data_IF_473225754587
#
_entry.id   IF_473225754587
#
_cell.length_a   1.000
_cell.length_b   1.000
_cell.length_c   1.000
_cell.angle_alpha   90.00
_cell.angle_beta   90.00
_cell.angle_gamma   90.00
#
_symmetry.space_group_name_H-M   'P 1'
#
loop_
_entity.id
_entity.type
_entity.pdbx_description
1 polymer ?
#
# COMPACT_ATOMS: atom_id res chain seq x y z
N UNK A 1 30.33 -7.70 19.34
CA UNK A 1 29.28 -7.38 19.34
C UNK A 1 29.09 -6.23 20.05
N UNK A 2 28.96 -4.80 18.56
CA UNK A 2 28.71 -3.59 19.08
C UNK A 2 27.30 -3.09 19.13
N UNK A 3 27.06 -3.43 20.28
CA UNK A 3 25.58 -2.27 20.51
C UNK A 3 25.46 -0.90 19.83
N UNK A 4 24.43 -0.70 19.07
CA UNK A 4 24.46 0.76 18.39
C UNK A 4 22.83 1.35 19.54
N UNK A 5 23.34 1.79 20.81
CA UNK A 5 22.14 1.93 21.77
C UNK A 5 21.19 3.00 20.90
N UNK A 6 22.67 3.98 20.46
CA UNK A 6 21.92 5.17 20.46
C UNK A 6 20.92 5.50 18.83
N UNK A 7 21.85 4.62 18.18
CA UNK A 7 20.74 4.37 16.43
C UNK A 7 19.63 4.38 16.62
N UNK A 8 18.61 5.43 16.19
CA UNK A 8 17.37 5.45 15.93
C UNK A 8 17.48 5.59 14.53
N UNK A 9 17.83 5.68 13.71
CA UNK A 9 17.91 5.51 11.94
C UNK A 9 19.10 5.20 10.99
N UNK A 10 18.98 4.14 10.31
CA UNK A 10 19.91 3.90 9.91
C UNK A 10 18.87 3.70 8.13
N UNK A 11 19.87 4.86 7.26
CA UNK A 11 19.80 5.24 5.91
C UNK A 11 20.50 4.32 4.81
N UNK A 12 20.29 3.70 3.82
CA UNK A 12 21.38 2.51 3.37
C UNK A 12 20.96 2.71 1.43
N UNK A 13 19.87 4.26 1.77
CA UNK A 13 19.27 4.26 0.37
C UNK A 13 20.59 4.36 -0.95
N UNK A 14 19.67 3.72 -1.91
CA UNK A 14 20.69 3.48 -2.94
C UNK A 14 21.89 2.55 -2.86
N UNK A 15 22.03 1.54 -1.66
CA UNK A 15 23.18 0.90 -1.61
C UNK A 15 22.79 -0.45 -2.89
N UNK A 16 23.24 -0.42 -4.11
CA UNK A 16 23.04 -1.45 -5.20
C UNK A 16 24.00 -2.61 -4.85
N UNK A 17 24.92 -2.66 -4.12
CA UNK A 17 26.02 -3.66 -3.83
C UNK A 17 25.06 -4.82 -2.11
N UNK A 18 24.37 -3.93 -2.01
CA UNK A 18 23.69 -4.84 -0.34
C UNK A 18 22.62 -5.96 -1.33
N UNK A 19 22.93 -7.21 -1.08
CA UNK A 19 22.06 -8.13 -1.57
C UNK A 19 21.86 -8.86 -0.39
N UNK A 20 21.98 -8.47 1.08
CA UNK A 20 21.17 -8.74 2.02
C UNK A 20 21.76 -7.98 2.86
N UNK A 21 20.57 -7.45 4.10
CA UNK A 21 20.77 -6.34 5.63
C UNK A 21 21.46 -6.59 6.62
N UNK A 22 22.40 -6.02 7.15
CA UNK A 22 22.51 -6.51 8.62
C UNK A 22 22.05 -7.17 9.94
N UNK A 23 22.56 -7.61 10.60
CA UNK A 23 21.48 -7.92 11.68
C UNK A 23 21.25 -6.83 12.85
N UNK A 24 19.63 -6.87 12.68
CA UNK A 24 19.40 -5.67 13.50
C UNK A 24 18.92 -5.78 14.96
N UNK A 25 19.56 -7.06 15.86
CA UNK A 25 19.86 -7.12 17.05
C UNK A 25 20.74 -6.25 17.61
N UNK A 26 21.86 -5.73 16.76
CA UNK A 26 22.60 -4.38 17.12
C UNK A 26 22.12 -3.39 17.39
N UNK A 27 20.98 -3.20 17.07
CA UNK A 27 20.32 -2.17 16.94
C UNK A 27 18.89 -1.36 17.82
N UNK A 28 18.60 -1.90 19.03
CA UNK A 28 17.12 -2.41 19.26
C UNK A 28 16.54 -1.05 19.50
N UNK A 29 17.15 -0.09 19.46
CA UNK A 29 16.47 1.37 19.39
C UNK A 29 16.07 1.81 17.99
N UNK A 30 16.30 1.08 17.25
CA UNK A 30 16.19 1.30 15.55
C UNK A 30 14.28 1.93 15.31
N UNK A 31 14.44 3.23 14.86
CA UNK A 31 13.31 3.92 14.87
C UNK A 31 12.68 3.89 13.23
N UNK A 32 13.41 4.63 12.24
CA UNK A 32 13.76 4.55 10.69
C UNK A 32 14.83 3.74 10.17
N UNK A 33 13.79 2.69 9.44
CA UNK A 33 14.74 2.36 8.49
C UNK A 33 14.68 2.31 7.22
N UNK A 34 15.79 3.09 6.09
CA UNK A 34 15.46 3.61 4.88
C UNK A 34 16.33 3.00 4.34
N UNK A 35 15.63 2.60 2.86
CA UNK A 35 16.45 1.18 2.12
C UNK A 35 16.05 1.54 0.76
N UNK A 36 15.36 2.48 0.33
CA UNK A 36 14.56 2.67 -0.97
C UNK A 36 15.88 2.73 -1.87
N UNK A 37 15.49 1.99 -3.69
CA UNK A 37 16.46 1.78 -4.62
C UNK A 37 18.00 0.91 -4.34
N UNK A 38 17.93 -0.02 -3.39
CA UNK A 38 18.93 -1.22 -2.88
C UNK A 38 18.45 -1.98 -4.17
N UNK A 39 18.69 -2.23 -4.95
CA UNK A 39 18.02 -2.84 -6.54
C UNK A 39 18.99 -4.15 -6.17
N UNK A 40 20.22 -4.17 -5.58
CA UNK A 40 20.89 -5.64 -5.36
C UNK A 40 19.75 -6.69 -4.72
N UNK A 41 19.44 -5.90 -3.01
CA UNK A 41 18.90 -6.20 -2.39
C UNK A 41 17.53 -7.52 -2.94
N UNK A 42 18.16 -8.79 -2.52
CA UNK A 42 17.30 -10.26 -1.94
C UNK A 42 16.33 -10.03 -1.21
N UNK A 43 17.00 -9.92 0.10
CA UNK A 43 16.34 -10.45 1.63
C UNK A 43 16.65 -9.55 2.50
N UNK A 44 15.79 -9.57 3.18
CA UNK A 44 16.06 -8.99 4.61
C UNK A 44 16.14 -9.64 5.77
N UNK A 45 17.22 -9.60 6.72
CA UNK A 45 17.60 -10.47 7.40
C UNK A 45 16.49 -10.23 8.77
N UNK A 46 16.06 -11.23 8.97
CA UNK A 46 15.08 -11.94 9.99
C UNK A 46 15.21 -11.22 11.33
N UNK A 47 16.02 -10.96 11.90
CA UNK A 47 16.13 -10.02 12.58
C UNK A 47 15.35 -9.01 12.61
N UNK A 48 14.69 -8.41 11.92
CA UNK A 48 13.58 -6.91 11.15
C UNK A 48 12.90 -7.52 12.34
N UNK A 49 12.22 -8.26 12.90
CA UNK A 49 11.00 -9.34 13.62
C UNK A 49 11.35 -8.24 14.72
N UNK A 50 12.53 -8.19 15.41
CA UNK A 50 13.03 -7.74 16.84
C UNK A 50 13.18 -6.51 16.92
N UNK A 51 12.94 -5.71 15.62
CA UNK A 51 13.15 -4.23 16.03
C UNK A 51 11.74 -3.82 16.45
N UNK A 52 11.66 -3.95 17.69
CA UNK A 52 9.81 -3.25 17.96
C UNK A 52 10.06 -1.94 18.30
N UNK A 53 10.92 -1.17 17.92
CA UNK A 53 10.54 0.45 17.91
C UNK A 53 10.73 0.96 16.89
N UNK A 54 10.78 -0.34 15.80
CA UNK A 54 10.52 0.55 14.19
C UNK A 54 9.17 1.44 13.70
N UNK A 55 9.01 2.65 13.89
CA UNK A 55 8.23 3.11 13.26
C UNK A 55 7.92 3.34 11.67
N UNK A 56 8.87 3.60 10.56
CA UNK A 56 8.96 3.39 9.18
C UNK A 56 10.34 2.36 8.98
N UNK A 57 9.66 2.38 8.19
CA UNK A 57 10.13 0.92 7.11
C UNK A 57 9.83 1.31 5.27
N UNK A 58 10.93 1.73 4.65
CA UNK A 58 11.11 1.93 3.25
C UNK A 58 11.86 1.18 2.28
N UNK A 59 11.31 0.24 2.03
CA UNK A 59 12.17 -0.40 0.80
C UNK A 59 11.41 -0.17 -0.73
N UNK A 60 10.75 1.16 -1.25
CA UNK A 60 10.69 1.01 -2.55
C UNK A 60 11.61 1.05 -3.19
N UNK A 61 11.47 0.57 -4.68
CA UNK A 61 12.42 0.42 -5.69
C UNK A 61 13.26 -0.25 -5.36
N UNK A 62 13.07 -1.57 -4.50
CA UNK A 62 14.26 -3.17 -4.45
C UNK A 62 13.78 -4.13 -5.61
N UNK A 63 14.19 -3.49 -6.53
CA UNK A 63 13.23 -4.36 -7.82
C UNK A 63 13.71 -5.46 -7.22
N UNK A 64 14.74 -6.48 -7.25
CA UNK A 64 15.24 -7.84 -6.77
C UNK A 64 15.00 -8.65 -5.40
N UNK A 65 13.89 -7.41 -4.65
CA UNK A 65 13.52 -8.16 -3.28
C UNK A 65 12.75 -9.30 -3.62
N UNK A 66 12.96 -10.53 -2.80
CA UNK A 66 12.04 -11.78 -3.41
C UNK A 66 10.94 -11.92 -2.38
N UNK A 67 11.35 -11.60 -0.66
CA UNK A 67 10.79 -11.98 0.22
C UNK A 67 11.12 -10.71 1.55
N UNK A 68 10.42 -10.89 2.79
CA UNK A 68 10.41 -10.43 3.62
C UNK A 68 10.29 -10.80 4.86
N UNK A 69 11.03 -10.93 6.30
CA UNK A 69 10.55 -11.73 7.28
C UNK A 69 9.12 -11.08 7.88
N UNK A 70 8.34 -11.70 8.75
CA UNK A 70 7.27 -11.86 9.12
C UNK A 70 7.43 -10.11 10.40
N UNK A 71 7.00 -9.21 9.38
CA UNK A 71 6.54 -7.96 10.61
C UNK A 71 5.31 -7.67 10.91
N UNK A 72 4.31 -8.76 11.01
CA UNK A 72 3.38 -8.99 12.04
C UNK A 72 3.79 -8.25 13.62
N UNK A 73 4.59 -8.65 13.64
CA UNK A 73 4.84 -8.27 15.50
C UNK A 73 5.14 -7.23 15.37
N UNK A 74 5.73 -6.38 14.81
CA UNK A 74 6.27 -5.19 14.48
C UNK A 74 5.33 -3.83 15.01
N UNK A 75 4.82 -4.04 16.34
CA UNK A 75 3.90 -3.14 16.77
C UNK A 75 4.09 -1.63 17.24
N UNK A 76 5.41 -1.02 16.59
CA UNK A 76 5.42 0.47 16.48
C UNK A 76 5.75 0.78 14.80
N UNK A 77 5.64 -0.10 13.91
CA UNK A 77 5.32 0.39 12.43
C UNK A 77 4.32 1.20 12.54
N UNK A 78 4.17 2.54 11.83
CA UNK A 78 2.86 3.05 11.08
C UNK A 78 3.17 3.15 9.87
N UNK A 79 4.63 3.25 8.98
CA UNK A 79 4.59 3.63 7.72
C UNK A 79 5.55 2.09 7.14
N UNK A 80 5.10 2.18 5.72
CA UNK A 80 6.01 0.54 4.73
C UNK A 80 5.38 1.24 3.53
N UNK A 81 6.66 1.03 3.30
CA UNK A 81 6.80 1.57 1.81
C UNK A 81 7.31 0.43 1.16
N UNK A 82 6.49 -0.17 -0.32
CA UNK A 82 7.10 -1.72 -0.64
C UNK A 82 6.59 -1.50 -2.17
N UNK A 83 6.49 0.19 -2.39
CA UNK A 83 6.58 0.92 -3.63
C UNK A 83 7.75 -0.20 -5.29
N UNK A 84 7.07 -0.61 -6.12
CA UNK A 84 8.37 -1.03 -6.85
C UNK A 84 9.00 -1.82 -6.72
N UNK A 85 8.56 -2.33 -5.83
CA UNK A 85 9.16 -3.92 -5.52
C UNK A 85 8.47 -5.26 -6.45
N UNK A 86 9.23 -5.15 -7.78
CA UNK A 86 8.92 -6.48 -8.78
C UNK A 86 8.59 -7.36 -8.65
N UNK A 87 9.88 -8.00 -7.93
CA UNK A 87 10.03 -9.19 -7.48
C UNK A 87 9.49 -9.88 -6.36
N UNK A 88 8.36 -9.32 -5.76
CA UNK A 88 8.01 -9.60 -4.09
C UNK A 88 6.96 -9.66 -4.75
N UNK A 89 6.25 -11.04 -4.44
CA UNK A 89 4.91 -11.24 -5.81
C UNK A 89 3.78 -11.55 -4.40
N UNK A 90 4.04 -10.85 -3.37
CA UNK A 90 3.67 -10.98 -2.44
C UNK A 90 2.79 -10.44 -1.27
N UNK A 91 2.08 -9.39 -0.66
CA UNK A 91 2.27 -8.64 0.57
C UNK A 91 2.57 -9.67 2.08
N UNK A 92 3.47 -9.12 2.97
CA UNK A 92 3.36 -9.84 3.90
C UNK A 92 2.23 -9.27 5.16
N UNK A 93 1.47 -10.60 6.10
CA UNK A 93 1.15 -10.15 7.31
C UNK A 93 1.27 -8.24 7.92
N UNK A 94 0.72 -7.89 7.60
CA UNK A 94 0.69 -5.84 8.10
C UNK A 94 0.42 -6.48 9.78
N UNK A 95 1.14 -5.26 10.36
CA UNK A 95 1.36 -5.46 11.68
C UNK A 95 -0.26 -4.86 11.83
N UNK A 96 -0.41 -4.66 13.77
CA UNK A 96 -1.78 -4.20 13.37
C UNK A 96 -1.78 -2.97 13.88
N UNK A 97 -0.52 -1.58 13.91
CA UNK A 97 -0.70 -0.54 14.21
C UNK A 97 -0.49 0.15 12.87
N UNK A 98 -0.60 -0.48 11.73
CA UNK A 98 0.25 0.34 10.58
C UNK A 98 -0.77 0.75 9.50
N UNK A 99 -0.08 2.49 10.05
CA UNK A 99 -1.04 3.47 9.02
C UNK A 99 -1.42 3.90 7.81
N UNK A 100 0.14 3.46 7.36
CA UNK A 100 0.59 3.92 6.05
C UNK A 100 0.91 2.57 5.60
N UNK A 101 0.36 2.21 4.41
CA UNK A 101 1.51 0.86 3.19
C UNK A 101 1.13 1.97 2.01
N UNK A 102 2.15 1.59 1.54
CA UNK A 102 2.66 1.80 0.15
C UNK A 102 3.22 0.62 -0.63
N UNK A 103 1.88 0.37 -2.14
CA UNK A 103 2.76 -1.31 -2.80
C UNK A 103 1.91 -1.00 -4.07
N UNK A 104 2.28 -1.65 -4.80
CA UNK A 104 1.74 -1.84 -6.09
C UNK A 104 0.76 -2.63 -6.41
N UNK A 105 -0.01 -2.35 -7.63
CA UNK A 105 -1.05 -3.03 -7.72
C UNK A 105 -1.44 -4.35 -7.95
N UNK A 106 -0.21 -4.59 -8.33
CA UNK A 106 0.05 -5.99 -8.79
C UNK A 106 0.13 -7.00 -7.56
N UNK A 107 0.55 -6.58 -7.06
CA UNK A 107 0.98 -7.52 -5.27
C UNK A 107 -0.34 -7.13 -4.54
N UNK A 108 -1.12 -6.19 -4.67
CA UNK A 108 -2.11 -5.77 -3.83
C UNK A 108 -3.55 -6.87 -4.39
N UNK A 109 -3.79 -6.62 -5.86
CA UNK A 109 -4.60 -7.72 -6.27
C UNK A 109 -4.47 -9.28 -5.99
N UNK A 110 -3.24 -9.71 -5.28
CA UNK A 110 -3.01 -11.16 -4.77
C UNK A 110 -3.72 -11.08 -3.25
N UNK A 111 -3.49 -10.38 -2.90
CA UNK A 111 -3.80 -10.08 -1.21
C UNK A 111 -5.06 -9.50 -0.94
N UNK A 112 -5.86 -9.12 -1.91
CA UNK A 112 -7.44 -8.14 -2.22
C UNK A 112 -8.16 -8.35 -0.88
N UNK A 113 -8.65 -9.62 -0.98
CA UNK A 113 -9.28 -10.41 0.11
C UNK A 113 -9.19 -10.00 2.11
N UNK A 114 -7.45 -10.12 1.73
CA UNK A 114 -7.16 -10.23 3.30
C UNK A 114 -7.19 -8.78 3.49
N UNK A 115 -6.58 -7.63 2.26
CA UNK A 115 -6.95 -6.17 2.44
C UNK A 115 -7.59 -5.52 3.09
N UNK A 116 -9.20 -6.41 2.48
CA UNK A 116 -10.32 -6.04 2.71
C UNK A 116 -10.86 -6.15 3.74
N UNK A 117 -10.70 -7.72 4.08
CA UNK A 117 -11.60 -8.25 5.28
C UNK A 117 -11.00 -8.74 6.58
N UNK A 118 -9.37 -8.29 6.79
CA UNK A 118 -8.87 -7.41 7.42
C UNK A 118 -9.03 -6.27 8.64
N UNK A 119 -10.29 -6.09 9.16
CA UNK A 119 -10.76 -5.02 9.62
C UNK A 119 -9.76 -4.77 11.11
N UNK A 120 -9.03 -3.18 10.32
CA UNK A 120 -8.16 -2.74 11.03
C UNK A 120 -8.18 -1.11 11.42
N UNK A 121 -8.50 -0.63 12.81
CA UNK A 121 -9.00 0.94 13.31
C UNK A 121 -8.07 1.40 12.12
N UNK A 122 -8.27 2.66 11.22
CA UNK A 122 -7.80 3.31 10.32
C UNK A 122 -6.55 2.96 9.94
N UNK A 123 -6.61 2.77 8.54
CA UNK A 123 -5.27 2.72 7.75
C UNK A 123 -5.60 3.56 6.42
N UNK A 124 -4.73 3.99 6.03
CA UNK A 124 -4.15 4.58 4.62
C UNK A 124 -3.76 3.72 3.46
N UNK A 125 -4.22 2.92 2.57
CA UNK A 125 -3.40 2.08 1.51
C UNK A 125 -3.32 2.95 0.34
N UNK A 126 -1.82 3.13 -0.14
CA UNK A 126 -1.55 3.93 -1.33
C UNK A 126 -1.36 2.63 -2.18
N UNK A 127 -1.73 2.72 -3.62
CA UNK A 127 -1.48 1.72 -4.62
C UNK A 127 -1.01 2.52 -5.47
N UNK A 128 0.41 2.10 -6.10
CA UNK A 128 0.70 3.04 -7.54
C UNK A 128 0.72 2.11 -8.71
N UNK A 129 0.73 2.31 -9.74
CA UNK A 129 1.02 1.31 -10.74
C UNK A 129 2.49 1.53 -11.07
N UNK A 130 2.91 0.20 -11.99
CA UNK A 130 4.15 0.21 -11.90
C UNK A 130 4.62 1.50 -13.17
N UNK A 131 5.62 2.43 -12.64
CA UNK A 131 6.14 3.28 -12.74
C UNK A 131 7.49 3.58 -14.07
N UNK A 132 8.00 2.14 -14.12
CA UNK A 132 8.36 1.97 -15.08
C UNK A 132 8.49 0.60 -15.64
N UNK A 133 7.89 0.96 -17.04
CA UNK A 133 8.57 -0.08 -18.26
C UNK A 133 7.27 -0.51 -19.25
N UNK A 134 5.70 -0.43 -18.11
CA UNK A 134 4.36 -0.98 -19.01
C UNK A 134 3.68 -0.70 -18.02
N UNK A 135 2.92 0.74 -18.31
CA UNK A 135 1.59 0.92 -17.87
C UNK A 135 0.67 0.01 -18.43
N UNK A 136 0.23 -1.58 -17.29
CA UNK A 136 -0.96 -1.93 -17.99
C UNK A 136 -2.21 -1.94 -17.38
N UNK A 137 -3.10 -0.95 -18.62
CA UNK A 137 -4.33 -1.06 -18.32
C UNK A 137 -5.17 -2.16 -17.34
N UNK A 138 -4.97 -3.37 -18.23
CA UNK A 138 -5.24 -4.51 -17.81
C UNK A 138 -4.97 -5.11 -16.29
N UNK A 139 -4.12 -4.69 -16.10
CA UNK A 139 -3.60 -5.12 -14.07
C UNK A 139 -4.43 -4.33 -13.46
N UNK A 140 -4.72 -2.87 -13.78
CA UNK A 140 -4.97 -2.06 -13.53
C UNK A 140 -6.51 -1.63 -12.96
N UNK A 141 -7.22 -1.86 -14.12
CA UNK A 141 -8.41 -2.28 -14.00
C UNK A 141 -8.80 -3.86 -13.48
N UNK A 142 -8.47 -4.39 -13.17
CA UNK A 142 -8.83 -6.23 -12.74
C UNK A 142 -8.68 -5.39 -11.29
N UNK A 143 -7.36 -4.58 -10.62
CA UNK A 143 -7.37 -4.43 -9.48
C UNK A 143 -8.41 -3.93 -8.91
N UNK A 144 -8.67 -3.00 -9.53
CA UNK A 144 -9.81 -1.23 -9.38
C UNK A 144 -11.24 -2.27 -9.02
N UNK A 145 -11.48 -3.43 -9.90
CA UNK A 145 -12.85 -4.05 -10.14
C UNK A 145 -12.71 -4.84 -8.89
N UNK A 146 -11.71 -5.88 -8.45
CA UNK A 146 -11.75 -6.69 -7.91
C UNK A 146 -11.56 -6.00 -5.96
N UNK A 147 -11.41 -4.69 -6.10
CA UNK A 147 -11.26 -3.99 -5.06
C UNK A 147 -12.81 -3.29 -4.77
N UNK A 148 -13.32 -3.05 -5.93
CA UNK A 148 -14.21 -2.99 -6.00
C UNK A 148 -15.30 -3.91 -5.73
N UNK A 149 -15.72 -4.77 -5.90
CA UNK A 149 -16.41 -5.98 -5.84
C UNK A 149 -16.11 -6.54 -4.52
N UNK A 150 -14.89 -6.69 -3.98
CA UNK A 150 -14.73 -7.26 -2.24
C UNK A 150 -15.29 -6.00 -1.49
N UNK A 151 -15.36 -5.17 -1.59
CA UNK A 151 -16.09 -3.62 -0.60
C UNK A 151 -17.55 -3.71 -0.91
N UNK A 152 -18.10 -4.08 -2.32
CA UNK A 152 -19.32 -4.35 -2.01
C UNK A 152 -19.65 -5.17 -1.40
N UNK A 153 -19.40 -6.73 -1.54
CA UNK A 153 -19.52 -8.12 -0.73
C UNK A 153 -19.16 -7.43 0.54
N UNK A 154 -18.75 -6.95 1.12
CA UNK A 154 -19.00 -7.06 2.81
C UNK A 154 -19.67 -5.86 3.31
N UNK A 155 -20.59 -4.84 2.24
CA UNK A 155 -21.55 -4.06 2.67
C UNK A 155 -22.63 -4.69 3.14
N UNK A 156 -22.70 -6.12 2.36
CA UNK A 156 -24.34 -6.83 2.77
C UNK A 156 -23.90 -7.32 3.85
N UNK A 157 -23.23 -7.21 4.68
CA UNK A 157 -22.70 -8.03 6.43
C UNK A 157 -22.61 -6.95 7.35
N UNK A 158 -23.50 -5.80 7.08
CA UNK A 158 -23.25 -4.85 7.96
C UNK A 158 -24.71 -4.31 8.52
N UNK A 159 -24.76 -4.58 9.49
CA UNK A 159 -25.74 -3.90 10.46
C UNK A 159 -25.52 -2.25 10.86
N UNK A 160 -26.40 -1.38 10.62
CA UNK A 160 -26.13 -0.06 11.35
C UNK A 160 -25.62 0.27 12.25
N UNK A 161 -25.06 -0.58 13.16
CA UNK A 161 -24.53 0.12 14.52
C UNK A 161 -22.88 -0.01 14.55
N UNK A 162 -22.08 -0.26 13.51
CA UNK A 162 -20.50 -0.55 13.55
C UNK A 162 -20.09 0.81 13.01
N UNK A 163 -19.85 1.89 14.09
CA UNK A 163 -18.95 3.17 13.87
C UNK A 163 -18.17 2.85 13.23
N UNK A 164 -17.81 3.48 11.59
CA UNK A 164 -16.48 2.91 10.71
C UNK A 164 -15.38 2.97 11.02
N UNK A 165 -14.97 1.80 10.93
CA UNK A 165 -13.51 1.70 11.10
C UNK A 165 -13.22 2.29 9.56
N UNK A 166 -12.85 3.28 9.46
CA UNK A 166 -12.52 3.98 7.60
C UNK A 166 -10.85 3.69 7.27
N UNK A 167 -11.35 2.95 6.13
CA UNK A 167 -10.22 2.46 5.78
C UNK A 167 -9.95 3.10 4.34
N UNK A 168 -8.58 4.08 4.17
CA UNK A 168 -8.68 4.90 3.19
C UNK A 168 -7.67 4.29 1.94
N UNK A 169 -8.61 3.76 0.91
CA UNK A 169 -7.97 3.37 0.07
C UNK A 169 -7.45 4.24 -1.26
N UNK A 170 -6.16 5.03 -1.58
CA UNK A 170 -5.94 6.05 -2.65
C UNK A 170 -4.97 4.91 -3.49
N UNK A 171 -5.27 5.19 -4.72
CA UNK A 171 -4.88 4.71 -5.86
C UNK A 171 -3.91 6.24 -6.52
N UNK A 172 -2.98 5.91 -7.09
CA UNK A 172 -1.87 7.25 -7.00
C UNK A 172 -1.33 6.98 -8.61
N UNK A 173 -1.35 7.70 -9.55
CA UNK A 173 -0.86 8.05 -10.79
C UNK A 173 0.61 8.25 -10.91
N UNK A 174 1.55 7.82 -10.89
CA UNK A 174 2.86 8.55 -11.82
C UNK A 174 2.90 8.59 -12.94
N UNK A 175 2.50 9.91 -13.12
CA UNK A 175 2.87 10.33 -14.61
C UNK A 175 2.13 9.84 -16.31
N UNK A 176 0.78 10.64 -16.22
CA UNK A 176 0.36 10.38 -17.80
C UNK A 176 -1.12 11.08 -17.45
N UNK A 177 -1.15 12.38 -18.18
CA UNK A 177 -2.22 13.26 -18.49
C UNK A 177 -3.84 12.15 -19.06
N UNK A 178 -3.75 10.52 -18.36
CA UNK A 178 -4.70 10.29 -19.22
C UNK A 178 -5.66 9.74 -17.62
N UNK A 179 -6.62 10.07 -17.74
CA UNK A 179 -8.08 9.42 -16.58
C UNK A 179 -7.86 8.09 -16.77
N UNK A 180 -7.36 7.22 -16.30
CA UNK A 180 -7.88 5.65 -16.59
C UNK A 180 -8.85 5.58 -17.13
N UNK A 181 -9.39 5.06 -18.09
CA UNK A 181 -10.85 4.40 -19.00
C UNK A 181 -11.51 4.05 -18.12
N UNK A 182 -11.04 3.38 -16.70
CA UNK A 182 -11.62 3.10 -15.33
C UNK A 182 -12.77 4.31 -14.92
N UNK A 183 -12.24 5.49 -15.41
CA UNK A 183 -13.24 6.67 -14.63
C UNK A 183 -14.46 6.56 -15.65
N UNK A 184 -14.58 6.09 -16.53
CA UNK A 184 -16.21 5.81 -18.04
C UNK A 184 -16.48 4.93 -17.13
N UNK A 185 -15.74 3.57 -16.98
CA UNK A 185 -16.15 2.44 -16.34
C UNK A 185 -16.92 2.36 -15.04
N UNK A 186 -16.26 2.84 -14.19
CA UNK A 186 -17.05 3.13 -13.00
C UNK A 186 -18.04 4.32 -12.76
N UNK A 187 -17.81 5.01 -13.76
CA UNK A 187 -19.03 5.40 -14.23
C UNK A 187 -20.63 5.04 -14.76
N UNK A 188 -20.08 4.10 -15.95
CA UNK A 188 -21.19 3.18 -16.45
C UNK A 188 -21.51 1.56 -15.10
N UNK A 189 -20.77 1.49 -14.51
CA UNK A 189 -21.19 0.47 -13.36
C UNK A 189 -22.21 1.32 -12.72
N UNK A 190 -21.87 2.35 -11.99
CA UNK A 190 -23.20 3.15 -11.24
C UNK A 190 -24.12 3.68 -11.62
N UNK A 191 -24.05 3.65 -13.27
CA UNK A 191 -25.33 4.32 -13.87
C UNK A 191 -25.97 3.06 -14.34
N UNK A 192 -25.70 1.58 -14.51
CA UNK A 192 -26.28 0.50 -14.71
C UNK A 192 -27.00 -0.09 -13.59
N UNK A 193 -26.53 0.15 -11.83
CA UNK A 193 -27.18 -0.56 -10.68
C UNK A 193 -27.84 0.30 -10.02
N UNK A 194 -28.92 0.25 -9.54
CA UNK A 194 -30.12 0.87 -8.57
C UNK A 194 -29.57 1.38 -7.81
N UNK A 195 -28.32 2.18 -7.63
CA UNK A 195 -27.20 2.22 -6.32
C UNK A 195 -27.56 3.61 -5.38
N UNK A 196 -28.83 4.36 -6.42
CA UNK A 196 -28.15 5.98 -5.88
C UNK A 196 -29.18 6.31 -4.35
N UNK A 197 -29.51 5.63 -3.69
CA UNK A 197 -30.04 5.67 -2.28
C UNK A 197 -29.19 5.88 -1.22
N UNK A 198 -27.76 5.30 -1.52
CA UNK A 198 -26.58 4.99 -0.62
C UNK A 198 -25.81 6.51 -0.53
N UNK A 199 -26.00 7.11 0.33
CA UNK A 199 -24.98 8.19 0.77
C UNK A 199 -23.34 7.96 0.73
N UNK A 200 -23.03 6.47 1.12
CA UNK A 200 -21.50 6.32 1.11
C UNK A 200 -21.07 6.28 -0.53
N UNK A 201 -22.01 5.70 -1.87
CA UNK A 201 -21.72 5.97 -2.82
C UNK A 201 -21.61 7.08 -3.38
N UNK A 202 -22.59 7.94 -3.15
CA UNK A 202 -22.75 9.55 -3.56
C UNK A 202 -20.93 10.22 -3.26
N UNK A 203 -20.30 10.00 -2.06
CA UNK A 203 -19.13 10.52 -1.72
C UNK A 203 -18.27 10.25 -2.68
N UNK A 204 -18.27 9.00 -2.86
CA UNK A 204 -17.19 7.98 -3.76
C UNK A 204 -17.24 8.71 -5.33
N UNK A 205 -18.57 9.20 -5.97
CA UNK A 205 -18.74 9.86 -6.89
C UNK A 205 -18.84 11.35 -7.43
N UNK A 206 -18.26 11.83 -6.10
CA UNK A 206 -17.84 13.50 -6.48
C UNK A 206 -16.25 13.55 -6.15
N UNK A 207 -15.95 12.75 -5.63
CA UNK A 207 -14.04 12.40 -5.45
C UNK A 207 -13.73 12.58 -7.01
N UNK A 208 -14.20 11.40 -7.74
CA UNK A 208 -14.25 11.31 -8.88
C UNK A 208 -14.10 12.32 -9.90
N UNK A 209 -15.47 13.26 -10.01
CA UNK A 209 -15.70 14.87 -10.28
C UNK A 209 -14.64 15.49 -10.60
N UNK A 210 -14.56 15.65 -8.99
CA UNK A 210 -13.83 16.90 -8.49
C UNK A 210 -12.18 16.73 -8.66
N UNK A 211 -11.99 15.44 -8.84
CA UNK A 211 -10.45 14.85 -9.74
C UNK A 211 -10.18 15.10 -11.17
N UNK A 212 -11.07 15.89 -11.79
CA UNK A 212 -11.20 16.06 -13.14
C UNK A 212 -11.02 17.35 -13.33
N UNK A 213 -10.90 18.50 -12.46
CA UNK A 213 -11.01 19.84 -12.65
C UNK A 213 -10.39 20.64 -12.53
N UNK A 214 -9.25 20.02 -11.70
CA UNK A 214 -8.00 20.95 -11.53
C UNK A 214 -6.60 20.56 -12.19
N UNK A 215 -6.39 21.32 -12.62
CA UNK A 215 -5.03 21.34 -13.19
C UNK A 215 -3.70 21.58 -12.39
N UNK A 216 -3.24 20.22 -11.86
CA UNK A 216 -2.13 19.55 -11.12
C UNK A 216 -2.56 20.12 -10.07
N UNK A 217 -2.38 18.73 -8.65
CA UNK A 217 -1.89 17.71 -8.67
C UNK A 217 -1.92 16.48 -8.88
N UNK A 218 -1.06 15.13 -8.44
CA UNK A 218 -1.11 14.03 -9.39
C UNK A 218 -3.14 13.37 -9.18
N UNK A 219 -2.76 12.72 -10.17
CA UNK A 219 -4.79 11.98 -10.68
C UNK A 219 -5.08 11.42 -9.58
N UNK A 220 -5.61 11.63 -8.36
CA UNK A 220 -5.54 10.55 -7.24
C UNK A 220 -7.10 10.33 -6.93
N UNK A 221 -7.18 8.69 -7.32
CA UNK A 221 -8.33 8.33 -7.26
C UNK A 221 -8.69 7.83 -5.52
N UNK A 222 -9.37 8.63 -4.30
CA UNK A 222 -9.50 8.36 -3.01
C UNK A 222 -10.75 7.14 -2.97
N UNK A 223 -11.03 6.29 -2.17
CA UNK A 223 -12.24 5.67 -2.05
C UNK A 223 -12.61 5.58 -0.71
N UNK A 224 -12.89 6.80 0.09
CA UNK A 224 -13.46 6.29 1.48
C UNK A 224 -14.71 5.69 2.00
#
# INVERSE_FOLDING_TARGET
MILLLSLRRLDLRGSNSLMETPDFTEMPNLENLIMSGCTSLKEVHHSLRCSRKLIKLNLSHCINLLALPSIAQLGALRYLDLSECRRLTQLPELPPELYTLHADCHMALKSIHNLVTKKKKSQRLIFTPLSYGTYNDSIYNSFAHALFQNISSLQHDISDSDSLSLRVFTIEHAGQKKIPSLCNSLLLLATESSFITNKFLFSFFFLLLAGAHQINPPSCLRLC
#
